data_IF_602913367605
#
_entry.id   IF_602913367605
#
_cell.length_a   1.000
_cell.length_b   1.000
_cell.length_c   1.000
_cell.angle_alpha   90.00
_cell.angle_beta   90.00
_cell.angle_gamma   90.00
#
_symmetry.space_group_name_H-M   'P 1'
#
loop_
_entity.id
_entity.type
_entity.pdbx_description
1 polymer ?
#
# COMPACT_ATOMS: atom_id res chain seq x y z
N UNK A 1 31.65 -40.23 -21.23
CA UNK A 1 31.00 -39.57 -20.21
C UNK A 1 32.41 -38.61 -19.88
N UNK A 2 32.37 -37.16 -20.49
CA UNK A 2 32.98 -36.02 -20.06
C UNK A 2 33.22 -35.73 -18.89
N UNK A 3 34.42 -35.21 -18.24
CA UNK A 3 34.56 -34.57 -17.20
C UNK A 3 33.33 -33.31 -16.53
N UNK A 4 32.93 -33.65 -15.52
CA UNK A 4 32.22 -32.43 -14.90
C UNK A 4 33.01 -31.00 -14.97
N UNK A 5 32.22 -30.05 -15.04
CA UNK A 5 33.21 -28.37 -15.15
C UNK A 5 33.24 -28.26 -14.09
N UNK A 6 34.27 -28.24 -13.26
CA UNK A 6 34.00 -27.63 -11.63
C UNK A 6 34.17 -26.02 -11.67
N UNK A 7 33.22 -25.82 -11.91
CA UNK A 7 33.01 -24.19 -11.71
C UNK A 7 33.49 -23.37 -10.22
N UNK A 8 33.59 -24.41 -9.54
CA UNK A 8 33.82 -23.69 -8.10
C UNK A 8 35.49 -23.65 -7.77
N UNK A 9 36.66 -24.01 -8.77
CA UNK A 9 38.19 -23.59 -8.94
C UNK A 9 38.24 -22.82 -9.71
N UNK A 10 37.52 -22.11 -10.50
CA UNK A 10 37.19 -20.97 -11.42
C UNK A 10 38.51 -19.59 -10.51
N UNK A 11 39.05 -19.57 -11.16
CA UNK A 11 39.54 -17.80 -10.26
C UNK A 11 38.08 -17.08 -10.38
N UNK A 12 38.51 -16.06 -9.15
CA UNK A 12 37.08 -15.21 -8.31
C UNK A 12 36.74 -14.64 -9.67
N UNK A 13 37.13 -13.60 -10.17
CA UNK A 13 37.04 -12.53 -11.77
C UNK A 13 36.16 -13.49 -12.68
N UNK A 14 37.11 -14.38 -12.74
CA UNK A 14 35.97 -15.44 -14.13
C UNK A 14 34.81 -15.79 -13.76
N UNK A 15 35.00 -16.16 -12.20
CA UNK A 15 33.87 -16.74 -11.61
C UNK A 15 32.25 -15.82 -11.48
N UNK A 16 32.75 -14.59 -10.93
CA UNK A 16 31.52 -13.19 -10.63
C UNK A 16 31.51 -12.87 -12.39
N UNK A 17 32.50 -12.70 -13.57
CA UNK A 17 31.53 -12.78 -14.59
C UNK A 17 30.92 -14.17 -14.97
N UNK A 18 31.08 -15.25 -14.62
CA UNK A 18 30.37 -15.98 -15.25
C UNK A 18 28.67 -15.94 -14.50
N UNK A 19 28.39 -15.66 -13.33
CA UNK A 19 27.44 -15.39 -12.55
C UNK A 19 26.91 -14.16 -13.02
N UNK A 20 27.44 -13.38 -13.34
CA UNK A 20 27.01 -11.78 -14.18
C UNK A 20 26.03 -12.12 -15.22
N UNK A 21 26.86 -13.22 -15.92
CA UNK A 21 26.31 -13.46 -17.08
C UNK A 21 24.33 -14.55 -17.40
N UNK A 22 24.64 -14.45 -15.98
CA UNK A 22 23.67 -16.21 -15.54
C UNK A 22 22.27 -15.41 -15.48
N UNK A 23 21.50 -15.57 -16.41
CA UNK A 23 19.63 -15.73 -15.86
C UNK A 23 19.42 -15.32 -14.43
N UNK A 24 18.72 -14.95 -13.62
CA UNK A 24 18.30 -14.59 -12.13
C UNK A 24 17.74 -16.37 -11.83
N UNK A 25 17.01 -17.18 -12.73
CA UNK A 25 16.85 -18.03 -12.75
C UNK A 25 17.82 -19.19 -12.15
N UNK A 26 19.10 -19.19 -13.15
CA UNK A 26 19.85 -20.12 -13.12
C UNK A 26 20.82 -19.23 -11.58
N UNK A 27 20.59 -18.29 -11.25
CA UNK A 27 21.39 -17.81 -9.65
C UNK A 27 20.90 -18.16 -8.95
N UNK A 28 19.45 -18.11 -9.02
CA UNK A 28 18.41 -19.29 -8.05
C UNK A 28 19.22 -19.81 -8.18
N UNK A 29 18.76 -21.34 -8.86
CA UNK A 29 19.27 -22.76 -9.15
C UNK A 29 20.33 -23.02 -8.11
N UNK A 30 21.17 -22.34 -8.66
CA UNK A 30 23.27 -22.40 -8.68
C UNK A 30 22.91 -22.16 -7.07
N UNK A 31 22.43 -21.26 -6.68
CA UNK A 31 22.22 -21.08 -5.05
C UNK A 31 21.94 -21.98 -4.15
N UNK A 32 21.38 -23.01 -4.97
CA UNK A 32 20.57 -24.25 -4.15
C UNK A 32 21.46 -25.40 -4.60
N UNK A 33 22.52 -25.54 -5.33
CA UNK A 33 23.46 -26.36 -5.41
C UNK A 33 24.30 -26.37 -4.26
N UNK A 34 24.66 -25.19 -3.56
CA UNK A 34 25.82 -25.54 -2.37
C UNK A 34 25.64 -23.89 -1.96
N UNK A 35 26.15 -24.23 0.13
CA UNK A 35 26.33 -23.09 0.65
C UNK A 35 27.46 -22.06 -0.11
N UNK A 36 28.38 -22.59 -0.52
CA UNK A 36 29.43 -21.93 -1.01
C UNK A 36 28.91 -21.08 -2.32
N UNK A 37 28.13 -21.69 -3.52
CA UNK A 37 27.86 -20.24 -4.54
C UNK A 37 26.87 -19.55 -3.80
N UNK A 38 26.11 -19.94 -2.71
CA UNK A 38 24.92 -18.91 -2.20
C UNK A 38 25.50 -17.87 -1.62
N UNK A 39 26.39 -18.35 -1.21
CA UNK A 39 27.43 -16.75 -0.26
C UNK A 39 28.13 -16.23 -0.95
N UNK A 40 28.29 -16.73 -2.31
CA UNK A 40 29.40 -15.58 -3.08
C UNK A 40 27.76 -14.99 -3.95
N UNK A 41 27.23 -15.54 -4.24
CA UNK A 41 26.44 -14.92 -5.38
C UNK A 41 25.64 -13.72 -3.89
N UNK A 42 25.79 -13.74 -3.07
CA UNK A 42 24.99 -13.13 -1.78
C UNK A 42 25.84 -11.89 -1.35
N UNK A 43 27.03 -12.02 -1.66
CA UNK A 43 28.67 -11.34 -1.30
C UNK A 43 28.66 -10.41 -2.14
N UNK A 44 28.88 -10.74 -3.62
CA UNK A 44 28.99 -10.14 -4.52
C UNK A 44 27.59 -8.83 -5.28
N UNK A 45 26.35 -9.38 -4.31
CA UNK A 45 25.42 -8.39 -4.93
C UNK A 45 25.06 -7.78 -5.87
N UNK A 46 25.08 -8.83 -6.88
CA UNK A 46 25.14 -8.80 -8.40
C UNK A 46 24.18 -8.07 -8.99
N UNK A 47 22.78 -8.00 -8.78
CA UNK A 47 21.58 -7.34 -9.15
C UNK A 47 21.06 -6.86 -7.56
N UNK A 48 20.73 -5.17 -8.03
CA UNK A 48 19.79 -4.98 -7.07
C UNK A 48 18.07 -5.88 -7.36
N UNK A 49 17.04 -6.13 -6.99
CA UNK A 49 16.12 -6.66 -6.79
C UNK A 49 15.23 -6.28 -6.14
N UNK A 50 13.63 -6.22 -6.73
CA UNK A 50 12.65 -5.83 -5.45
C UNK A 50 11.37 -6.54 -6.13
N UNK A 51 10.83 -7.04 -4.95
CA UNK A 51 9.67 -8.39 -4.65
C UNK A 51 8.23 -7.51 -5.00
N UNK A 52 7.53 -8.04 -6.23
CA UNK A 52 6.00 -7.54 -6.32
C UNK A 52 5.01 -9.01 -6.01
N UNK A 53 4.90 -8.79 -4.86
CA UNK A 53 4.19 -9.98 -4.42
C UNK A 53 2.27 -9.96 -4.63
N UNK A 54 2.03 -11.50 -5.69
CA UNK A 54 0.51 -11.18 -5.82
C UNK A 54 0.21 -12.84 -5.40
N UNK A 55 -0.73 -12.56 -4.16
CA UNK A 55 -1.36 -13.38 -3.60
C UNK A 55 -3.13 -13.11 -3.87
N UNK A 56 -3.63 -12.81 -5.09
CA UNK A 56 -4.75 -12.45 -5.84
C UNK A 56 -5.09 -13.02 -7.03
N UNK A 57 -6.32 -13.80 -6.90
CA UNK A 57 -6.45 -14.88 -7.78
C UNK A 57 -5.55 -15.71 -8.47
N UNK A 58 -4.41 -14.87 -9.25
CA UNK A 58 -3.47 -15.20 -9.96
C UNK A 58 -1.63 -15.72 -9.54
N UNK A 59 -2.01 -15.65 -8.19
CA UNK A 59 -0.58 -16.28 -7.01
C UNK A 59 0.92 -16.23 -8.52
N UNK A 60 1.32 -15.17 -7.90
CA UNK A 60 2.65 -15.17 -8.62
C UNK A 60 3.62 -13.76 -7.63
N UNK A 61 5.03 -14.35 -8.16
CA UNK A 61 5.81 -13.05 -8.11
C UNK A 61 6.48 -12.36 -8.81
N UNK A 62 6.76 -11.20 -8.70
CA UNK A 62 6.97 -10.52 -10.40
C UNK A 62 8.76 -9.44 -9.36
N UNK A 63 9.47 -10.37 -10.39
CA UNK A 63 11.06 -9.99 -9.69
C UNK A 63 11.25 -8.32 -10.70
N UNK A 64 11.74 -7.46 -10.32
CA UNK A 64 12.29 -5.92 -10.75
C UNK A 64 13.51 -6.09 -10.46
N UNK A 65 14.47 -6.12 -11.41
CA UNK A 65 15.61 -5.77 -11.55
C UNK A 65 16.78 -4.47 -11.64
N UNK A 66 17.51 -3.15 -10.84
CA UNK A 66 17.75 -2.63 -10.96
C UNK A 66 19.34 -2.60 -10.99
N UNK A 67 19.66 -1.07 -12.10
CA UNK A 67 21.36 -0.85 -11.92
C UNK A 67 21.44 -0.30 -10.75
N UNK A 68 22.44 -0.76 -9.91
CA UNK A 68 22.92 -0.48 -8.71
C UNK A 68 23.37 1.14 -8.35
N UNK A 69 23.61 1.89 -9.64
CA UNK A 69 24.58 3.54 -9.89
C UNK A 69 23.08 3.91 -9.32
N UNK A 70 22.50 3.91 -10.39
CA UNK A 70 21.08 4.93 -10.59
C UNK A 70 19.37 4.52 -10.46
N UNK A 71 19.32 3.33 -9.90
CA UNK A 71 17.91 2.72 -9.54
C UNK A 71 17.10 2.78 -11.13
N UNK A 72 17.31 2.61 -12.19
CA UNK A 72 16.80 2.43 -13.46
C UNK A 72 16.54 0.91 -13.44
N UNK A 73 15.10 0.74 -13.53
CA UNK A 73 14.59 -1.01 -14.18
C UNK A 73 15.10 -1.36 -15.36
N UNK A 74 16.16 -2.28 -15.27
CA UNK A 74 16.70 -2.68 -16.36
C UNK A 74 15.44 -4.03 -16.85
N UNK A 75 15.13 -4.63 -16.15
CA UNK A 75 13.92 -6.08 -16.30
C UNK A 75 13.42 -6.45 -15.02
N UNK A 76 11.75 -7.09 -15.59
CA UNK A 76 10.74 -7.38 -15.14
C UNK A 76 10.51 -8.49 -15.06
N UNK A 77 10.41 -9.49 -14.65
CA UNK A 77 10.77 -10.79 -14.36
C UNK A 77 9.27 -11.85 -13.77
N UNK A 78 7.89 -11.93 -14.16
CA UNK A 78 7.17 -12.84 -13.71
C UNK A 78 7.44 -14.25 -13.19
N UNK A 79 7.31 -14.73 -12.03
CA UNK A 79 6.94 -15.76 -11.96
C UNK A 79 5.46 -16.58 -11.31
N UNK A 80 4.91 -17.13 -12.31
CA UNK A 80 3.66 -17.84 -11.66
C UNK A 80 3.86 -18.87 -11.07
N UNK A 81 2.47 -18.91 -10.00
CA UNK A 81 3.08 -20.04 -8.78
C UNK A 81 1.56 -20.58 -8.41
N UNK A 82 0.71 -20.66 -9.57
CA UNK A 82 -0.35 -21.33 -9.49
C UNK A 82 -0.27 -22.89 -10.29
N UNK A 83 -0.77 -23.45 -8.99
CA UNK A 83 -0.83 -24.71 -9.75
C UNK A 83 -2.15 -25.11 -9.19
N UNK A 84 -2.41 -26.50 -10.25
CA UNK A 84 -4.09 -26.94 -10.39
C UNK A 84 -3.70 -28.10 -9.47
N UNK A 85 -5.09 -28.32 -8.96
CA UNK A 85 -5.19 -29.51 -7.40
C UNK A 85 -5.20 -30.60 -8.85
N UNK A 86 -4.71 -31.70 -8.53
CA UNK A 86 -4.83 -32.83 -9.13
C UNK A 86 -5.71 -33.40 -9.83
N UNK A 87 -7.05 -33.52 -8.67
CA UNK A 87 -8.34 -34.22 -8.40
C UNK A 87 -9.01 -33.30 -9.15
N UNK A 88 -9.28 -31.76 -8.53
CA UNK A 88 -10.21 -30.95 -9.05
C UNK A 88 -10.35 -30.43 -10.42
N UNK A 89 -8.68 -30.23 -10.99
CA UNK A 89 -8.28 -29.40 -11.73
C UNK A 89 -8.32 -27.63 -11.94
N UNK A 90 -8.81 -27.49 -10.52
CA UNK A 90 -9.20 -26.31 -10.44
C UNK A 90 -7.85 -25.82 -9.61
N UNK A 91 -7.34 -24.62 -9.27
CA UNK A 91 -6.33 -24.09 -8.75
C UNK A 91 -6.15 -24.96 -7.19
N UNK A 92 -5.13 -24.69 -6.83
CA UNK A 92 -4.10 -25.39 -5.28
C UNK A 92 -4.32 -24.06 -4.82
N UNK A 93 -5.23 -23.40 -4.28
CA UNK A 93 -4.46 -22.19 -3.54
C UNK A 93 -3.62 -22.49 -2.29
N UNK A 94 -3.31 -23.50 -1.65
CA UNK A 94 -2.51 -23.59 -0.66
C UNK A 94 -1.28 -23.85 -0.84
N UNK A 95 -1.09 -24.93 -2.14
CA UNK A 95 -0.11 -24.94 -2.09
C UNK A 95 0.67 -23.67 -3.27
N UNK A 96 -0.43 -22.89 -4.56
CA UNK A 96 -0.18 -21.76 -5.21
C UNK A 96 0.68 -20.68 -3.84
N UNK A 97 -0.22 -20.50 -2.55
CA UNK A 97 0.47 -19.38 -1.91
C UNK A 97 1.81 -20.00 -1.14
N UNK A 98 1.90 -21.54 -0.92
CA UNK A 98 3.39 -22.10 -0.34
C UNK A 98 4.73 -21.89 -1.18
N UNK A 99 4.13 -22.06 -2.83
CA UNK A 99 5.06 -20.96 -3.79
C UNK A 99 5.53 -20.14 -3.62
N UNK A 100 4.63 -19.44 -3.69
CA UNK A 100 4.94 -17.63 -3.56
C UNK A 100 5.75 -17.84 -2.37
N UNK A 101 5.11 -18.19 -0.83
CA UNK A 101 6.16 -17.70 -0.28
C UNK A 101 7.14 -18.13 0.16
N UNK A 102 7.56 -19.60 -0.32
CA UNK A 102 8.70 -20.23 -0.65
C UNK A 102 9.90 -19.55 -1.44
N UNK A 103 9.38 -18.87 -2.32
CA UNK A 103 10.30 -18.53 -3.59
C UNK A 103 10.85 -17.06 -3.17
N UNK A 104 9.91 -15.99 -2.85
CA UNK A 104 10.33 -14.75 -1.91
C UNK A 104 11.14 -15.27 -0.78
N UNK A 105 11.07 -15.79 0.29
CA UNK A 105 12.09 -16.17 1.30
C UNK A 105 13.42 -16.71 0.33
N UNK A 106 13.47 -17.61 -0.87
CA UNK A 106 14.67 -17.88 -1.33
C UNK A 106 15.13 -16.84 -2.24
N UNK A 107 14.64 -16.07 -2.49
CA UNK A 107 14.95 -14.67 -3.50
C UNK A 107 15.97 -13.55 -2.51
N UNK A 108 15.07 -13.61 -1.10
CA UNK A 108 15.36 -12.70 -0.22
C UNK A 108 16.78 -13.34 0.24
N UNK A 109 16.83 -14.82 0.68
CA UNK A 109 17.90 -15.08 1.21
C UNK A 109 19.43 -15.09 0.27
N UNK A 110 19.15 -14.99 -1.10
CA UNK A 110 20.19 -14.88 -2.10
C UNK A 110 20.28 -13.62 -1.90
N UNK A 111 19.89 -12.55 -2.40
CA UNK A 111 19.73 -11.34 -3.25
C UNK A 111 19.47 -10.64 -2.57
N UNK A 112 19.04 -10.35 -0.74
CA UNK A 112 18.86 -9.37 0.16
C UNK A 112 17.19 -8.76 -0.67
N UNK A 113 16.51 -9.24 -0.89
CA UNK A 113 15.85 -8.42 -2.39
C UNK A 113 14.18 -8.38 -0.91
N UNK A 114 14.05 -7.12 -1.31
CA UNK A 114 12.40 -6.34 0.14
C UNK A 114 11.49 -6.94 -1.18
N UNK A 115 10.49 -6.70 0.01
CA UNK A 115 9.32 -7.03 -1.12
C UNK A 115 8.72 -5.54 -0.93
N UNK A 116 8.51 -4.81 -2.25
CA UNK A 116 8.14 -3.62 -2.27
C UNK A 116 6.44 -3.69 -2.29
N UNK A 117 5.62 -4.40 -2.92
CA UNK A 117 4.31 -4.50 -2.89
C UNK A 117 3.91 -5.98 -2.77
N UNK A 118 2.97 -6.16 -1.72
CA UNK A 118 2.07 -6.92 -1.41
C UNK A 118 0.58 -7.01 -2.29
N UNK A 119 0.20 -7.64 -3.21
CA UNK A 119 -1.82 -7.44 -3.20
C UNK A 119 -2.08 -8.77 -2.82
N UNK A 120 -3.05 -8.90 -2.28
CA UNK A 120 -3.89 -9.86 -1.33
C UNK A 120 -5.20 -10.08 -1.34
N UNK A 121 -5.91 -11.33 -1.31
CA UNK A 121 -7.22 -11.09 -1.11
C UNK A 121 -7.31 -11.92 -0.22
N UNK A 122 -7.97 -11.39 0.86
CA UNK A 122 -8.67 -12.43 2.13
C UNK A 122 -9.35 -13.76 2.28
N UNK A 123 -10.57 -13.66 0.64
CA UNK A 123 -11.32 -14.55 0.47
C UNK A 123 -10.53 -15.95 -0.36
N UNK A 124 -10.96 -16.90 0.55
CA UNK A 124 -9.93 -18.05 -0.07
C UNK A 124 -8.69 -18.36 0.69
N UNK A 125 -8.22 -17.35 1.60
CA UNK A 125 -7.43 -17.77 2.33
C UNK A 125 -7.72 -17.26 3.88
N UNK A 126 -8.28 -17.62 4.32
CA UNK A 126 -9.12 -17.31 5.75
C UNK A 126 -8.48 -17.99 6.47
N UNK A 127 -7.90 -19.49 6.66
CA UNK A 127 -7.44 -20.60 7.23
C UNK A 127 -5.66 -20.05 7.14
N UNK A 128 -4.94 -19.09 5.84
CA UNK A 128 -3.68 -19.34 5.98
C UNK A 128 -3.09 -17.80 5.80
N UNK A 129 -4.09 -16.82 6.18
CA UNK A 129 -3.51 -15.36 6.26
C UNK A 129 -2.54 -15.30 7.62
N UNK A 130 -2.72 -16.11 9.02
CA UNK A 130 -1.74 -15.66 10.15
C UNK A 130 -0.47 -16.56 9.40
N UNK A 131 -0.20 -17.52 9.16
CA UNK A 131 0.82 -17.87 8.28
C UNK A 131 1.47 -17.22 7.42
N UNK A 132 0.67 -16.71 6.43
CA UNK A 132 1.31 -15.32 5.30
C UNK A 132 1.84 -14.70 5.68
N UNK A 133 0.99 -13.93 6.69
CA UNK A 133 1.71 -12.67 7.72
C UNK A 133 2.97 -12.80 8.20
N UNK A 134 3.04 -13.90 8.71
CA UNK A 134 4.27 -14.30 10.06
C UNK A 134 5.26 -14.61 9.13
N UNK A 135 5.18 -14.81 8.34
CA UNK A 135 6.37 -15.68 6.90
C UNK A 135 6.77 -14.26 6.54
N UNK A 136 5.79 -12.78 6.40
CA UNK A 136 6.60 -12.14 5.53
C UNK A 136 7.10 -11.31 6.51
N UNK A 137 6.26 -11.22 7.81
CA UNK A 137 7.51 -10.74 9.09
C UNK A 137 8.51 -10.95 8.98
N UNK A 138 8.84 -12.65 8.53
CA UNK A 138 10.28 -13.17 9.09
C UNK A 138 10.95 -12.61 8.11
N UNK A 139 10.71 -11.65 6.50
CA UNK A 139 11.30 -10.99 6.04
C UNK A 139 11.35 -9.20 5.82
N UNK A 140 10.91 -8.85 6.42
CA UNK A 140 10.51 -7.92 6.82
C UNK A 140 9.10 -7.20 7.59
N UNK A 141 9.71 -5.89 8.13
CA UNK A 141 8.42 -5.44 9.08
C UNK A 141 7.64 -4.06 8.45
N UNK A 142 8.13 -3.64 7.28
CA UNK A 142 7.97 -2.62 6.40
C UNK A 142 7.90 -2.72 5.49
N UNK A 143 6.64 -2.67 4.04
CA UNK A 143 6.52 -2.26 3.15
C UNK A 143 5.68 -1.75 2.35
N UNK A 144 6.40 -1.03 1.24
CA UNK A 144 5.69 0.09 0.65
C UNK A 144 4.55 -0.02 0.72
N UNK A 145 3.79 -0.78 -0.37
CA UNK A 145 2.60 -0.63 -0.86
C UNK A 145 2.32 -1.73 -0.54
N UNK A 146 0.46 -1.97 -0.12
CA UNK A 146 -0.55 -2.89 0.21
C UNK A 146 -1.66 -2.64 -0.84
N UNK A 147 -2.17 -3.56 -1.38
CA UNK A 147 -3.75 -3.56 -2.05
C UNK A 147 -3.96 -5.17 -2.16
N UNK A 148 -5.31 -4.83 -0.99
CA UNK A 148 -6.45 -5.26 -0.24
C UNK A 148 -7.53 -5.34 -1.38
N UNK A 149 -8.03 -6.95 -1.71
CA UNK A 149 -9.11 -7.02 -2.65
C UNK A 149 -10.03 -7.82 -2.48
N UNK A 150 -11.21 -8.17 -2.69
CA UNK A 150 -12.16 -8.99 -2.11
C UNK A 150 -13.62 -8.65 -2.32
N UNK A 151 -14.55 -9.65 -1.93
CA UNK A 151 -15.98 -9.58 -2.41
C UNK A 151 -17.28 -9.52 -1.32
N UNK A 152 -16.40 -9.41 -0.05
CA UNK A 152 -17.34 -8.80 1.41
C UNK A 152 -17.72 -9.79 1.81
N UNK A 153 -17.37 -11.80 1.42
CA UNK A 153 -18.40 -12.40 1.46
C UNK A 153 -17.28 -13.57 2.94
N UNK A 154 -16.17 -13.20 3.25
CA UNK A 154 -15.42 -14.02 4.29
C UNK A 154 -14.03 -13.38 4.79
N UNK A 155 -14.01 -11.99 4.43
CA UNK A 155 -12.84 -11.35 4.62
C UNK A 155 -12.68 -10.65 5.94
N UNK A 156 -13.17 -10.32 7.33
CA UNK A 156 -13.04 -10.01 8.13
C UNK A 156 -12.14 -10.14 8.69
N UNK A 157 -11.99 -11.29 9.50
CA UNK A 157 -10.46 -11.65 10.42
C UNK A 157 -9.42 -10.96 9.96
N UNK A 158 -9.24 -11.36 8.76
CA UNK A 158 -8.15 -11.44 7.91
C UNK A 158 -7.59 -10.39 7.83
N UNK A 159 -8.26 -9.09 7.18
CA UNK A 159 -7.87 -7.87 7.37
C UNK A 159 -7.24 -7.28 8.47
N UNK A 160 -7.45 -7.58 9.85
CA UNK A 160 -6.79 -7.01 11.07
C UNK A 160 -5.51 -7.85 11.03
N UNK A 161 -5.02 -9.35 10.42
CA UNK A 161 -4.40 -9.88 10.44
C UNK A 161 -2.74 -9.25 9.51
N UNK A 162 -3.63 -8.95 8.12
CA UNK A 162 -2.65 -8.07 7.39
C UNK A 162 -2.18 -6.56 7.78
N UNK A 163 -3.01 -5.88 8.64
CA UNK A 163 -2.66 -4.63 8.84
C UNK A 163 -1.99 -4.69 10.20
N UNK A 164 -0.99 -5.81 10.61
CA UNK A 164 -0.16 -6.21 11.76
C UNK A 164 0.85 -5.95 11.04
N UNK A 165 1.23 -5.76 9.73
CA UNK A 165 2.08 -5.12 8.96
C UNK A 165 2.47 -3.55 8.79
N UNK A 166 3.23 -2.98 8.54
CA UNK A 166 3.51 -1.85 8.48
C UNK A 166 3.68 -1.21 7.27
N UNK A 167 2.83 -0.42 6.09
CA UNK A 167 2.77 -0.18 5.25
C UNK A 167 2.94 1.34 5.34
N UNK A 168 3.69 1.52 3.91
CA UNK A 168 3.35 3.11 3.65
C UNK A 168 2.38 3.26 2.82
N UNK A 169 1.81 2.55 1.94
CA UNK A 169 0.33 2.86 1.20
C UNK A 169 -0.33 1.83 1.30
N UNK A 170 -1.65 1.99 1.71
CA UNK A 170 -2.87 0.52 1.64
C UNK A 170 -3.86 1.54 0.51
N UNK A 171 -4.01 0.28 -0.07
CA UNK A 171 -5.29 0.91 -1.19
C UNK A 171 -6.43 -0.68 -1.26
N UNK A 172 -7.41 -0.29 -0.11
CA UNK A 172 -8.39 -1.39 0.08
C UNK A 172 -10.01 -1.11 -1.00
N UNK A 173 -10.09 -2.52 -1.26
CA UNK A 173 -10.86 -2.38 -2.26
C UNK A 173 -11.65 -3.62 -2.63
N UNK A 174 -12.10 -3.72 -0.88
CA UNK A 174 -12.90 -4.82 -0.85
C UNK A 174 -14.41 -4.55 -0.48
N UNK A 175 -15.54 -5.05 -1.71
CA UNK A 175 -17.03 -4.81 -1.79
C UNK A 175 -17.79 -5.57 -0.89
N UNK A 176 -18.73 -4.64 -0.47
CA UNK A 176 -19.58 -4.38 0.86
C UNK A 176 -19.30 -4.91 2.07
N UNK A 177 -19.88 -4.43 3.44
CA UNK A 177 -19.81 -5.11 4.58
C UNK A 177 -20.99 -4.88 5.18
N UNK A 178 -21.48 -6.35 6.17
CA UNK A 178 -22.16 -5.92 7.24
C UNK A 178 -21.36 -6.03 8.34
N UNK A 179 -22.09 -4.62 9.22
CA UNK A 179 -21.49 -4.71 10.63
C UNK A 179 -20.04 -4.11 10.93
N UNK A 180 -19.65 -3.13 12.24
CA UNK A 180 -19.22 -2.62 12.96
C UNK A 180 -18.17 -2.84 13.62
N UNK A 181 -17.47 -2.40 13.03
CA UNK A 181 -15.83 -2.87 13.62
C UNK A 181 -15.37 -1.55 14.94
N UNK A 182 -14.39 -2.02 15.55
CA UNK A 182 -13.40 -1.15 16.30
C UNK A 182 -12.08 -1.49 16.06
N UNK A 183 -11.29 -0.73 14.81
CA UNK A 183 -10.00 -0.80 15.05
C UNK A 183 -9.85 0.39 15.54
N UNK A 184 -8.14 0.55 15.74
CA UNK A 184 -7.93 1.82 16.05
C UNK A 184 -7.22 2.33 14.66
N UNK A 185 -6.97 3.44 14.70
CA UNK A 185 -6.10 4.37 13.56
C UNK A 185 -5.41 3.20 12.58
N UNK A 186 -5.03 3.20 11.25
CA UNK A 186 -4.35 2.34 10.33
C UNK A 186 -3.54 2.39 10.02
N UNK A 187 -1.89 1.92 11.01
CA UNK A 187 -0.55 2.44 10.66
C UNK A 187 -0.71 2.51 9.49
N UNK A 188 -0.74 3.37 8.36
CA UNK A 188 0.24 4.01 7.23
C UNK A 188 0.23 5.15 6.98
N UNK A 189 0.88 5.24 5.87
CA UNK A 189 1.36 7.23 5.65
C UNK A 189 0.44 7.45 4.58
N UNK A 190 -0.68 6.42 3.61
CA UNK A 190 -1.37 6.65 2.88
C UNK A 190 -2.17 5.68 2.73
N UNK A 191 -3.52 6.46 2.77
CA UNK A 191 -4.90 5.14 2.99
C UNK A 191 -6.01 5.56 1.96
N UNK A 192 -6.00 4.73 1.12
CA UNK A 192 -7.31 4.80 0.03
C UNK A 192 -8.19 3.53 0.47
N UNK A 193 -9.43 3.68 0.43
CA UNK A 193 -10.30 2.53 0.12
C UNK A 193 -11.81 2.79 -0.48
N UNK A 194 -11.88 1.98 -1.32
CA UNK A 194 -12.91 1.93 -2.26
C UNK A 194 -14.64 2.02 -1.55
N UNK A 195 -14.44 0.70 -0.97
CA UNK A 195 -16.06 0.83 0.07
C UNK A 195 -16.23 0.98 1.47
N UNK A 196 -16.23 2.39 1.99
CA UNK A 196 -15.76 3.12 3.23
C UNK A 196 -16.68 3.13 4.14
N UNK A 197 -17.89 2.20 3.73
CA UNK A 197 -19.40 2.82 4.69
C UNK A 197 -19.06 2.13 5.88
N UNK A 198 -17.76 1.16 6.32
CA UNK A 198 -17.71 0.95 7.74
C UNK A 198 -17.00 1.60 8.46
N UNK A 199 -16.07 2.69 7.32
CA UNK A 199 -15.14 3.12 8.69
C UNK A 199 -15.95 5.12 8.98
N UNK A 200 -15.46 5.11 10.26
CA UNK A 200 -16.43 6.08 10.72
C UNK A 200 -15.60 6.90 11.54
N UNK A 201 -15.91 8.23 11.60
CA UNK A 201 -15.29 9.31 12.40
C UNK A 201 -14.38 9.06 13.52
N UNK A 202 -14.46 8.34 13.85
CA UNK A 202 -13.49 7.43 15.35
C UNK A 202 -12.21 6.86 14.80
N UNK A 203 -12.53 5.93 14.07
CA UNK A 203 -11.42 5.71 12.64
C UNK A 203 -10.23 6.51 12.08
N UNK A 204 -11.13 7.75 11.70
CA UNK A 204 -10.38 8.78 11.08
C UNK A 204 -9.62 9.39 12.13
N UNK A 205 -10.16 9.67 12.99
CA UNK A 205 -9.35 10.31 14.28
C UNK A 205 -8.29 10.01 15.01
N UNK A 206 -8.49 8.34 14.43
CA UNK A 206 -7.30 7.28 15.27
C UNK A 206 -5.93 7.39 14.55
N UNK A 207 -6.43 7.77 13.18
CA UNK A 207 -5.35 7.52 12.40
C UNK A 207 -4.59 8.52 12.14
N UNK A 208 -3.81 8.99 13.40
CA UNK A 208 -2.48 9.84 13.38
C UNK A 208 -1.72 9.85 12.65
N UNK A 209 -1.11 9.24 12.09
CA UNK A 209 0.18 8.58 11.24
C UNK A 209 -0.15 8.77 9.56
N UNK A 210 -0.90 8.67 9.34
CA UNK A 210 -2.04 9.04 8.35
C UNK A 210 -1.43 10.73 7.66
N UNK A 211 -0.54 10.84 6.91
CA UNK A 211 -0.36 11.93 5.68
C UNK A 211 -1.60 12.37 4.68
N UNK A 212 -2.27 11.47 3.91
CA UNK A 212 -3.33 11.44 2.89
C UNK A 212 -3.96 10.39 2.90
N UNK A 213 -5.42 10.40 3.23
CA UNK A 213 -6.58 9.79 3.19
C UNK A 213 -7.79 9.89 2.02
N UNK A 214 -7.96 8.92 1.19
CA UNK A 214 -9.21 8.59 0.39
C UNK A 214 -10.06 8.09 0.99
N UNK A 215 -11.66 8.20 1.15
CA UNK A 215 -12.40 7.73 1.01
C UNK A 215 -13.43 7.56 0.07
N UNK A 216 -14.09 6.19 -0.21
CA UNK A 216 -14.78 6.67 -1.42
C UNK A 216 -16.35 5.42 -1.08
N UNK A 217 -17.14 5.79 -1.80
CA UNK A 217 -18.73 5.02 -1.45
C UNK A 217 -18.34 5.25 0.31
N UNK A 218 -18.37 6.54 0.64
CA UNK A 218 -18.66 6.46 2.34
C UNK A 218 -20.00 6.89 2.79
N UNK A 219 -19.68 6.33 4.48
CA UNK A 219 -21.21 6.59 4.76
C UNK A 219 -20.92 7.94 5.54
N UNK A 220 -20.11 8.73 4.99
CA UNK A 220 -20.39 10.34 6.11
C UNK A 220 -21.08 11.07 5.93
N UNK A 221 -21.23 11.49 6.92
CA UNK A 221 -22.48 12.84 6.46
C UNK A 221 -21.69 14.10 7.03
N UNK A 222 -22.80 15.17 6.99
CA UNK A 222 -22.25 16.92 7.12
C UNK A 222 -21.69 16.54 8.52
N UNK A 223 -22.04 16.08 9.54
CA UNK A 223 -22.25 16.24 11.29
C UNK A 223 -20.17 15.29 11.12
N UNK A 224 -20.19 14.14 10.41
CA UNK A 224 -18.81 13.43 10.83
C UNK A 224 -17.80 14.37 10.06
N UNK A 225 -17.93 15.14 8.89
CA UNK A 225 -17.16 16.36 8.70
C UNK A 225 -17.01 17.39 9.29
N UNK A 226 -18.02 18.12 9.99
CA UNK A 226 -17.95 19.15 10.88
C UNK A 226 -17.04 18.34 12.21
N UNK A 227 -16.99 17.52 12.94
CA UNK A 227 -16.76 16.74 13.96
C UNK A 227 -14.91 16.79 13.53
N UNK A 228 -14.63 16.10 12.41
CA UNK A 228 -13.47 16.08 11.72
C UNK A 228 -12.74 17.47 11.56
N UNK A 229 -13.48 18.76 11.12
CA UNK A 229 -12.99 20.05 11.31
C UNK A 229 -12.43 20.76 12.36
N UNK A 230 -13.83 20.63 13.64
CA UNK A 230 -13.52 20.65 15.17
C UNK A 230 -12.25 20.14 15.59
N UNK A 231 -12.04 18.62 15.27
CA UNK A 231 -11.32 18.56 16.13
C UNK A 231 -9.62 18.18 14.93
N UNK A 232 -9.56 19.01 13.74
CA UNK A 232 -8.08 19.49 13.34
C UNK A 232 -7.30 20.81 14.18
N UNK A 233 -8.78 21.84 14.23
CA UNK A 233 -8.42 22.62 13.99
C UNK A 233 -7.91 22.84 15.43
N UNK A 234 -8.11 22.30 16.60
CA UNK A 234 -8.01 22.15 18.11
C UNK A 234 -6.72 21.26 18.20
N UNK A 235 -5.93 20.84 17.22
CA UNK A 235 -5.05 20.02 17.07
C UNK A 235 -4.61 18.36 16.74
N UNK A 236 -5.70 17.81 16.05
CA UNK A 236 -5.71 16.65 16.01
C UNK A 236 -5.45 16.37 14.32
N UNK A 237 -4.72 14.95 14.27
CA UNK A 237 -4.31 14.78 13.07
C UNK A 237 -3.29 15.37 12.31
N UNK A 238 -2.47 15.50 13.50
CA UNK A 238 -0.65 16.41 12.95
C UNK A 238 -0.47 16.39 11.58
N UNK A 239 -0.04 15.07 11.14
CA UNK A 239 0.45 14.66 9.98
C UNK A 239 -0.33 14.88 8.50
N UNK A 240 -1.51 15.27 8.76
CA UNK A 240 -2.46 15.23 7.73
C UNK A 240 -2.53 16.09 6.78
N UNK A 241 -2.44 16.28 5.46
CA UNK A 241 -1.62 16.58 4.78
C UNK A 241 -2.97 16.65 3.82
N UNK A 242 -4.01 15.71 3.13
CA UNK A 242 -4.87 15.38 2.54
C UNK A 242 -6.23 14.51 2.91
N UNK A 243 -7.24 15.26 2.91
CA UNK A 243 -8.41 13.69 3.17
C UNK A 243 -9.12 14.31 1.68
N UNK A 244 -10.08 13.41 1.58
CA UNK A 244 -11.31 13.25 0.03
C UNK A 244 -11.81 12.23 0.71
N UNK A 245 -12.98 12.56 1.21
CA UNK A 245 -14.42 12.13 0.96
C UNK A 245 -15.73 11.93 -0.15
N UNK A 246 -15.58 10.79 -0.37
CA UNK A 246 -16.60 10.89 -1.71
C UNK A 246 -17.60 10.30 -0.74
N UNK A 247 -19.18 10.80 -0.76
CA UNK A 247 -20.36 10.20 -0.16
C UNK A 247 -21.69 10.53 -0.61
N UNK A 248 -22.38 9.69 -0.43
CA UNK A 248 -23.64 10.56 -0.79
C UNK A 248 -24.40 11.23 0.53
N UNK A 249 -24.19 11.44 1.64
CA UNK A 249 -24.67 11.53 2.50
C UNK A 249 -24.55 12.81 3.03
N UNK A 250 -22.92 13.00 2.62
CA UNK A 250 -22.53 14.79 2.98
C UNK A 250 -23.10 15.71 2.12
N UNK A 251 -24.36 16.61 2.77
CA UNK A 251 -24.40 17.65 0.87
C UNK A 251 -24.81 18.63 1.37
N UNK A 252 -24.15 19.41 3.16
CA UNK A 252 -24.61 20.34 3.53
C UNK A 252 -23.45 21.03 4.02
N UNK A 253 -22.65 22.10 3.31
CA UNK A 253 -22.17 22.91 3.82
C UNK A 253 -21.92 23.56 4.81
N UNK A 254 -23.72 24.38 5.08
CA UNK A 254 -23.86 25.01 6.65
C UNK A 254 -23.28 24.11 7.55
N UNK A 255 -24.34 22.98 7.50
CA UNK A 255 -23.28 22.19 8.61
C UNK A 255 -22.08 21.46 9.01
N UNK A 256 -21.62 21.46 8.38
CA UNK A 256 -19.83 21.58 8.10
C UNK A 256 -19.35 22.55 8.25
N UNK A 257 -19.38 23.39 8.55
CA UNK A 257 -19.20 24.95 8.95
C UNK A 257 -19.67 25.25 10.26
N UNK A 258 -20.93 24.32 11.11
CA UNK A 258 -21.28 24.87 12.03
C UNK A 258 -20.34 25.19 13.12
N UNK A 259 -20.33 26.23 13.90
CA UNK A 259 -19.68 26.69 14.92
C UNK A 259 -17.97 26.90 14.49
N UNK A 260 -17.25 26.91 13.40
CA UNK A 260 -15.70 27.03 12.68
C UNK A 260 -16.10 28.69 12.14
N UNK A 261 -15.01 28.65 12.38
CA UNK A 261 -14.45 30.45 12.18
C UNK A 261 -13.99 30.15 10.86
N UNK A 262 -14.19 30.91 9.66
CA UNK A 262 -13.64 31.01 8.47
C UNK A 262 -12.38 32.11 8.29
N UNK A 263 -11.93 32.08 7.83
CA UNK A 263 -10.44 32.65 7.56
C UNK A 263 -10.96 33.73 6.59
N UNK A 264 -10.76 35.24 7.45
CA UNK A 264 -11.35 36.43 6.62
C UNK A 264 -10.09 36.79 5.53
N UNK A 265 -8.78 37.00 6.15
CA UNK A 265 -8.18 37.38 4.89
C UNK A 265 -7.36 36.19 4.24
N UNK A 266 -7.49 36.01 3.34
CA UNK A 266 -7.00 35.01 2.02
C UNK A 266 -6.23 35.06 1.07
N UNK A 267 -5.49 36.48 1.02
CA UNK A 267 -4.52 37.13 0.00
C UNK A 267 -3.27 36.19 0.27
N UNK A 268 -3.03 35.96 1.28
CA UNK A 268 -1.45 35.05 1.94
C UNK A 268 -1.68 33.48 0.53
N UNK A 269 -2.62 33.12 1.06
CA UNK A 269 -2.76 32.16 0.32
C UNK A 269 -4.12 31.65 -0.41
N UNK A 270 -4.90 32.00 -0.93
CA UNK A 270 -6.10 32.13 -2.09
C UNK A 270 -5.52 31.54 -3.77
N UNK A 271 -5.29 30.54 -3.54
CA UNK A 271 -5.05 29.98 -5.02
C UNK A 271 -3.69 28.75 -4.53
N UNK A 272 -3.17 28.81 -3.67
CA UNK A 272 -1.76 28.15 -3.05
C UNK A 272 -2.06 26.67 -4.04
N UNK A 273 -0.95 25.95 -4.65
CA UNK A 273 -1.51 24.82 -4.68
C UNK A 273 -1.35 23.55 -3.54
N UNK A 274 -1.61 22.70 -3.74
CA UNK A 274 -1.58 21.78 -2.61
C UNK A 274 -0.97 20.06 -2.81
N UNK A 275 -0.85 19.27 -2.50
CA UNK A 275 -0.42 17.96 -3.13
C UNK A 275 -1.51 16.71 -2.52
N UNK A 276 -2.03 16.51 -3.75
CA UNK A 276 -3.27 15.91 -3.63
C UNK A 276 -2.78 14.15 -3.66
N UNK A 277 -3.38 13.17 -3.53
CA UNK A 277 -3.45 11.82 -3.07
C UNK A 277 -2.58 11.35 -3.85
N UNK A 278 -2.34 11.29 -5.19
CA UNK A 278 -1.12 11.04 -5.75
C UNK A 278 -0.28 11.45 -6.05
N UNK A 279 -0.31 12.64 -5.19
CA UNK A 279 1.59 13.60 -5.63
C UNK A 279 1.63 14.74 -6.36
N UNK A 280 0.22 14.53 -7.19
CA UNK A 280 0.30 16.03 -7.86
C UNK A 280 -0.07 17.09 -7.49
N UNK A 281 -0.11 18.56 -7.34
CA UNK A 281 -0.14 19.58 -7.17
C UNK A 281 -1.60 19.86 -7.73
N UNK A 282 -2.77 20.37 -6.68
CA UNK A 282 -3.68 20.96 -7.51
C UNK A 282 -4.02 21.60 -6.00
N UNK A 283 -5.55 22.77 -7.00
CA UNK A 283 -6.15 23.81 -6.49
C UNK A 283 -7.48 23.01 -5.58
N UNK A 284 -8.14 23.37 -4.78
CA UNK A 284 -9.48 23.08 -4.28
C UNK A 284 -10.25 24.58 -5.08
N UNK A 285 -10.92 24.80 -6.31
CA UNK A 285 -11.95 25.27 -6.65
C UNK A 285 -12.85 26.16 -4.86
N UNK A 286 -12.94 27.29 -5.20
CA UNK A 286 -14.11 27.76 -4.65
C UNK A 286 -13.95 27.29 -2.48
N UNK A 287 -12.45 26.80 -2.48
CA UNK A 287 -12.02 26.83 -0.85
C UNK A 287 -12.72 27.44 0.09
N UNK A 288 -13.28 27.02 0.58
CA UNK A 288 -13.10 27.64 2.51
C UNK A 288 -11.88 27.43 2.92
N UNK A 289 -11.76 28.11 3.84
CA UNK A 289 -10.45 28.36 4.81
C UNK A 289 -10.55 28.22 6.32
N UNK A 290 -9.70 27.61 6.79
CA UNK A 290 -9.93 27.76 8.61
C UNK A 290 -8.13 27.19 8.91
N UNK A 291 -7.84 27.85 10.05
CA UNK A 291 -6.69 27.70 11.01
C UNK A 291 -6.43 26.98 12.20
N UNK A 292 -5.78 26.12 11.99
CA UNK A 292 -5.61 25.30 13.31
C UNK A 292 -5.00 26.09 14.52
N UNK A 293 -4.87 25.51 15.87
CA UNK A 293 -4.22 26.56 16.71
C UNK A 293 -2.84 26.57 16.89
N UNK A 294 -2.30 25.66 15.84
CA UNK A 294 -0.70 26.16 15.70
C UNK A 294 -0.24 27.23 14.78
N UNK A 295 -1.59 27.82 14.13
CA UNK A 295 -1.18 28.73 13.19
C UNK A 295 -1.33 28.34 11.75
N UNK A 296 -1.46 26.66 11.50
CA UNK A 296 -1.62 25.91 9.62
C UNK A 296 -2.56 26.00 9.01
N UNK A 297 -3.21 26.69 8.47
CA UNK A 297 -4.03 26.74 7.28
C UNK A 297 -4.55 25.92 6.35
N UNK A 298 -5.60 25.26 6.26
CA UNK A 298 -5.65 24.22 5.60
C UNK A 298 -7.13 24.92 5.14
N UNK A 299 -7.47 24.27 3.35
CA UNK A 299 -8.17 24.94 2.40
C UNK A 299 -9.07 23.33 1.89
N UNK A 300 -10.66 23.65 2.41
CA UNK A 300 -11.37 22.73 1.29
C UNK A 300 -12.66 23.40 0.81
N UNK A 301 -13.56 21.90 0.28
CA UNK A 301 -14.38 22.24 -0.66
C UNK A 301 -15.58 21.16 -0.24
N UNK A 302 -16.64 21.09 -0.52
CA UNK A 302 -18.17 20.30 -0.72
C UNK A 302 -18.34 20.42 -1.85
N UNK A 303 -17.98 19.39 -2.96
CA UNK A 303 -18.71 19.82 -4.49
C UNK A 303 -20.00 18.64 -5.16
N UNK A 304 -20.17 18.73 -5.74
CA UNK A 304 -21.09 17.65 -6.34
C UNK A 304 -20.15 17.39 -7.34
N UNK A 305 -20.49 15.51 -7.43
CA UNK A 305 -19.62 14.70 -8.58
C UNK A 305 -20.16 14.75 -10.16
N UNK A 306 -19.89 15.43 -11.04
CA UNK A 306 -20.61 15.00 -12.33
C UNK A 306 -20.65 13.70 -12.78
N UNK A 307 -19.74 13.06 -12.19
CA UNK A 307 -19.55 11.54 -12.88
C UNK A 307 -20.35 10.25 -12.43
N UNK A 308 -21.27 10.62 -11.63
CA UNK A 308 -22.30 9.79 -10.49
C UNK A 308 -23.50 11.04 -9.65
N UNK A 309 -24.52 11.10 -10.49
CA UNK A 309 -25.31 11.50 -9.79
C UNK A 309 -26.27 10.83 -8.08
N UNK A 310 -25.65 12.04 -7.31
CA UNK A 310 -26.02 11.43 -5.79
C UNK A 310 -24.56 11.60 -4.75
N UNK A 311 -23.71 11.60 -5.84
CA UNK A 311 -22.66 12.01 -4.78
C UNK A 311 -21.97 13.47 -4.48
N UNK A 312 -21.13 13.28 -3.30
CA UNK A 312 -20.92 14.59 -3.30
C UNK A 312 -19.23 14.39 -3.10
N UNK A 313 -18.41 15.00 -3.21
CA UNK A 313 -17.09 15.19 -2.72
C UNK A 313 -16.58 16.37 -1.60
N UNK A 314 -16.42 15.84 -0.49
CA UNK A 314 -15.84 16.65 0.10
C UNK A 314 -13.97 16.67 0.15
N UNK A 315 -13.07 17.69 -0.31
CA UNK A 315 -11.83 17.73 -0.17
C UNK A 315 -11.71 18.76 0.73
N UNK A 316 -9.70 18.22 1.50
CA UNK A 316 -9.42 19.32 2.42
C UNK A 316 -8.01 19.14 1.96
N UNK A 317 -7.33 19.90 2.12
CA UNK A 317 -6.07 20.05 1.89
C UNK A 317 -5.03 21.00 2.89
N UNK A 318 -3.89 20.92 3.53
CA UNK A 318 -3.41 21.54 4.40
C UNK A 318 -2.24 22.27 3.40
N UNK A 319 -2.21 23.53 3.43
CA UNK A 319 -1.57 24.67 2.64
C UNK A 319 -0.33 24.88 3.07
N UNK A 320 0.74 24.67 2.37
CA UNK A 320 2.37 24.55 3.16
C UNK A 320 1.96 26.25 3.06
N UNK A 321 3.00 26.25 4.12
CA UNK A 321 3.64 27.80 4.51
C UNK A 321 5.06 27.62 4.26
N UNK A 322 5.36 28.12 2.61
CA UNK A 322 6.89 28.50 2.16
C UNK A 322 7.46 28.89 3.40
N UNK A 323 8.51 28.35 4.10
CA UNK A 323 9.06 29.36 4.89
C UNK A 323 10.40 29.19 4.39
#
# INVERSE_FOLDING_TARGET
>A
MSEPFRIGKLPGVVLRKVFFNMTLFELINLSQCSNKTKSLINAWNIRHLELHVNLCYDYFVRVSEFVTSNRYLTKSQKFQCNTANPVTQYLDTELSVERVLTLIERINSVFKAEIKSLKITPNGLENQMRMIIDRILNIQKAIDSCKIVGDGTSAFPHRCEILRLKFREVNDQIDEYFDFFSMGGIPCDKLSIEHSSWFQISHLLDSTVCSKIQLKHSSFKSYDLNEFLREWVTGALPNLLFLSVKSRYCRDMQLVMEGLEEVQDTTDFRGRSHECFSGTEQHIINGKYIRRVDGAVATFNLRETSAFRDFFIFEFALLRVDI
#
